data_IF_926126710578
#
_entry.id   IF_926126710578
#
_cell.length_a   1.000
_cell.length_b   1.000
_cell.length_c   1.000
_cell.angle_alpha   90.00
_cell.angle_beta   90.00
_cell.angle_gamma   90.00
#
_symmetry.space_group_name_H-M   'P 1'
#
loop_
_entity.id
_entity.type
_entity.pdbx_description
1 polymer ?
#
# COMPACT_ATOMS: atom_id res chain seq x y z
N UNK A 1 -28.79 17.77 27.95
CA UNK A 1 -28.90 18.75 26.81
C UNK A 1 -30.32 17.76 26.02
N UNK A 2 -31.06 18.66 26.13
CA UNK A 2 -32.56 18.29 25.59
C UNK A 2 -32.35 18.75 23.49
N UNK A 3 -31.97 17.55 23.11
CA UNK A 3 -31.58 17.90 21.46
C UNK A 3 -33.30 18.14 20.92
N UNK A 4 -33.69 19.12 20.51
CA UNK A 4 -34.95 19.45 19.14
C UNK A 4 -34.43 18.30 18.18
N UNK A 5 -35.30 17.34 17.77
CA UNK A 5 -34.62 16.08 16.62
C UNK A 5 -35.54 17.44 15.15
N UNK A 6 -35.96 18.51 15.58
CA UNK A 6 -36.60 19.42 14.40
C UNK A 6 -35.42 20.64 14.05
N UNK A 7 -34.39 20.84 14.73
CA UNK A 7 -33.94 22.31 14.80
C UNK A 7 -32.62 22.01 13.34
N UNK A 8 -32.73 23.15 12.31
CA UNK A 8 -32.21 23.31 11.21
C UNK A 8 -31.49 24.52 11.64
N UNK A 9 -29.76 24.47 11.85
CA UNK A 9 -28.93 25.77 11.69
C UNK A 9 -29.39 26.92 10.52
N UNK A 10 -29.41 27.72 10.93
CA UNK A 10 -29.94 29.19 9.78
C UNK A 10 -28.65 29.70 9.12
N UNK A 11 -28.90 29.72 7.73
CA UNK A 11 -27.45 30.53 7.15
C UNK A 11 -26.85 31.25 7.32
N UNK A 12 -25.65 31.69 6.91
CA UNK A 12 -24.98 33.00 7.23
C UNK A 12 -25.67 33.87 6.38
N UNK A 13 -26.09 35.26 6.51
CA UNK A 13 -26.62 36.13 5.50
C UNK A 13 -26.29 37.51 5.84
N UNK A 14 -25.28 38.73 4.48
CA UNK A 14 -24.49 39.49 5.27
C UNK A 14 -25.64 40.65 4.96
N UNK A 15 -26.67 40.95 4.39
CA UNK A 15 -27.64 41.78 4.95
C UNK A 15 -28.96 41.56 4.60
N UNK A 16 -29.97 42.43 5.21
CA UNK A 16 -31.55 42.08 5.58
C UNK A 16 -32.20 42.38 4.43
N UNK A 17 -33.02 42.21 3.26
CA UNK A 17 -33.36 42.77 2.01
C UNK A 17 -35.44 42.86 3.04
N UNK A 18 -36.04 43.44 2.23
CA UNK A 18 -37.13 43.74 2.14
C UNK A 18 -38.01 42.35 1.39
N UNK A 19 -39.47 42.45 1.25
CA UNK A 19 -40.08 41.59 -0.36
C UNK A 19 -40.15 42.05 -1.52
N UNK A 20 -39.77 43.63 -1.58
CA UNK A 20 -39.71 43.99 -2.62
C UNK A 20 -37.25 44.10 -3.18
N UNK A 21 -36.87 43.60 -2.28
CA UNK A 21 -35.20 42.79 -2.57
C UNK A 21 -34.55 44.70 -2.35
N UNK A 22 -34.83 45.37 -1.38
CA UNK A 22 -34.64 46.85 -1.13
C UNK A 22 -33.84 46.56 0.36
N UNK A 23 -32.51 47.03 0.68
CA UNK A 23 -31.83 46.53 1.50
C UNK A 23 -32.30 47.59 3.26
N UNK A 24 -33.15 46.36 3.78
CA UNK A 24 -33.67 47.07 5.01
C UNK A 24 -32.92 47.38 5.97
N UNK A 25 -31.75 46.61 6.45
CA UNK A 25 -30.51 46.94 7.24
C UNK A 25 -29.36 46.00 6.95
N UNK A 26 -28.27 46.98 6.83
CA UNK A 26 -26.78 47.45 6.17
C UNK A 26 -26.45 46.82 7.03
N UNK A 27 -25.90 45.45 7.04
CA UNK A 27 -24.86 44.71 8.10
C UNK A 27 -23.95 45.14 8.76
N UNK A 28 -23.83 45.07 9.72
CA UNK A 28 -22.92 45.22 10.68
C UNK A 28 -22.05 44.64 10.92
N UNK A 29 -20.45 44.28 11.27
CA UNK A 29 -19.55 42.95 10.88
C UNK A 29 -19.64 42.30 11.69
N UNK A 30 -20.52 42.36 13.45
CA UNK A 30 -21.19 41.96 14.49
C UNK A 30 -22.53 42.33 15.14
N UNK A 31 -23.41 41.64 14.00
CA UNK A 31 -24.92 41.73 14.45
C UNK A 31 -25.27 40.25 15.39
N UNK A 32 -26.35 40.86 16.09
CA UNK A 32 -27.13 39.50 16.78
C UNK A 32 -27.65 38.49 15.91
N UNK A 33 -28.07 39.09 14.40
CA UNK A 33 -28.58 37.88 13.86
C UNK A 33 -27.46 37.18 12.98
N UNK A 34 -26.28 37.64 12.95
CA UNK A 34 -25.14 36.94 12.43
C UNK A 34 -24.25 35.96 13.40
N UNK A 35 -24.34 36.43 14.95
CA UNK A 35 -24.27 35.45 15.70
C UNK A 35 -25.41 34.30 15.93
N UNK A 36 -26.29 34.61 15.88
CA UNK A 36 -27.33 33.42 15.96
C UNK A 36 -26.89 32.32 14.85
N UNK A 37 -26.30 32.85 14.04
CA UNK A 37 -25.90 31.68 12.45
C UNK A 37 -24.26 31.34 12.72
N UNK A 38 -23.90 31.43 13.70
CA UNK A 38 -22.09 31.43 14.12
C UNK A 38 -22.10 29.64 13.53
N UNK A 39 -23.07 29.21 14.21
CA UNK A 39 -22.65 27.47 14.50
C UNK A 39 -23.04 26.86 12.70
N UNK A 40 -23.61 27.47 11.77
CA UNK A 40 -23.93 27.21 10.11
C UNK A 40 -22.55 27.46 9.73
N UNK A 41 -22.05 28.69 10.28
CA UNK A 41 -20.68 29.06 9.25
C UNK A 41 -19.21 28.28 9.46
N UNK A 42 -19.64 28.20 11.36
CA UNK A 42 -18.38 26.94 11.77
C UNK A 42 -18.53 25.56 11.41
N UNK A 43 -19.98 25.14 10.86
CA UNK A 43 -19.86 23.78 10.53
C UNK A 43 -19.20 23.67 9.16
N UNK A 44 -19.79 24.81 8.46
CA UNK A 44 -19.65 24.70 6.68
C UNK A 44 -17.54 24.56 6.97
N UNK A 45 -17.29 25.67 7.29
CA UNK A 45 -16.01 25.48 7.08
C UNK A 45 -14.97 24.50 7.70
N UNK A 46 -15.72 23.99 9.03
CA UNK A 46 -14.96 22.49 9.65
C UNK A 46 -15.27 21.31 9.62
N UNK A 47 -16.71 21.12 9.25
CA UNK A 47 -17.56 19.89 8.40
C UNK A 47 -16.63 19.29 7.53
N UNK A 48 -16.30 19.71 6.68
CA UNK A 48 -15.28 19.10 5.47
C UNK A 48 -13.90 18.76 5.78
N UNK A 49 -13.56 19.90 6.67
CA UNK A 49 -12.13 19.59 7.23
C UNK A 49 -11.83 18.33 8.04
N UNK A 50 -13.08 18.35 8.62
CA UNK A 50 -13.11 17.01 9.51
C UNK A 50 -13.48 15.49 8.83
N UNK A 51 -14.09 15.42 7.56
CA UNK A 51 -14.37 14.74 6.85
C UNK A 51 -13.21 14.18 5.74
N UNK A 52 -12.58 15.24 5.28
CA UNK A 52 -11.10 14.56 4.68
C UNK A 52 -10.36 14.20 5.68
N UNK A 53 -10.29 14.88 6.83
CA UNK A 53 -9.09 14.33 7.89
C UNK A 53 -9.76 13.01 8.18
N UNK A 54 -10.59 12.70 8.08
CA UNK A 54 -10.91 11.26 8.52
C UNK A 54 -10.67 10.16 7.02
N UNK A 55 -11.10 10.62 5.96
CA UNK A 55 -10.54 10.27 4.59
C UNK A 55 -9.19 10.02 4.54
N UNK A 56 -8.15 11.05 4.88
CA UNK A 56 -6.89 11.07 4.93
C UNK A 56 -6.46 9.69 6.17
N UNK A 57 -6.56 9.99 7.19
CA UNK A 57 -6.21 8.70 7.93
C UNK A 57 -6.85 7.25 7.55
N UNK A 58 -8.03 7.27 7.49
CA UNK A 58 -8.20 5.96 6.12
C UNK A 58 -7.16 5.41 5.24
N UNK A 59 -7.05 6.42 4.51
CA UNK A 59 -6.05 6.06 3.37
C UNK A 59 -4.73 5.98 4.08
N UNK A 60 -3.89 6.14 4.80
CA UNK A 60 -2.67 5.92 5.27
C UNK A 60 -2.83 5.03 6.08
N UNK A 61 -4.30 4.63 6.61
CA UNK A 61 -4.32 2.87 7.20
C UNK A 61 -4.39 2.21 6.10
N UNK A 62 -5.11 2.02 4.75
CA UNK A 62 -4.94 1.22 3.49
C UNK A 62 -3.53 1.09 3.24
N UNK A 63 -2.67 2.38 2.99
CA UNK A 63 -1.48 2.24 2.53
C UNK A 63 -0.55 1.48 3.51
N UNK A 64 -0.60 1.71 5.04
CA UNK A 64 -0.12 0.60 5.89
C UNK A 64 -0.57 -0.74 5.70
N UNK A 65 -1.90 -0.68 5.74
CA UNK A 65 -1.85 -2.32 5.54
C UNK A 65 -1.35 -3.22 3.98
N UNK A 66 -0.96 -2.40 3.08
CA UNK A 66 -0.16 -2.13 1.46
C UNK A 66 1.26 -2.96 1.92
N UNK A 67 1.71 -1.70 2.24
CA UNK A 67 3.11 -1.81 3.22
C UNK A 67 3.47 -2.91 3.93
N UNK A 68 2.55 -2.92 4.56
CA UNK A 68 3.13 -4.25 5.25
C UNK A 68 2.27 -5.67 5.09
N UNK A 69 1.65 -5.96 3.81
CA UNK A 69 1.59 -7.05 2.89
C UNK A 69 2.59 -7.24 1.96
N UNK A 70 3.17 -5.99 1.60
CA UNK A 70 4.55 -6.13 1.05
C UNK A 70 5.70 -6.57 1.47
N UNK A 71 6.10 -6.13 2.63
CA UNK A 71 6.84 -6.08 3.48
C UNK A 71 6.75 -7.86 4.15
N UNK A 72 4.95 -8.26 3.97
CA UNK A 72 5.13 -9.75 4.77
C UNK A 72 5.56 -10.68 3.57
N UNK A 73 5.25 -10.24 2.18
CA UNK A 73 5.94 -10.87 0.70
C UNK A 73 7.94 -10.02 0.61
N UNK A 74 8.37 -10.09 1.76
CA UNK A 74 9.34 -10.54 2.04
C UNK A 74 10.17 -11.18 0.94
N UNK A 75 11.06 -10.46 0.19
CA UNK A 75 11.35 -10.90 -1.54
C UNK A 75 12.66 -11.52 -0.75
N UNK A 76 12.33 -12.78 -0.55
CA UNK A 76 13.65 -13.41 0.08
C UNK A 76 14.85 -14.07 -1.36
N UNK A 77 15.95 -13.24 -1.05
CA UNK A 77 17.17 -13.52 -2.02
C UNK A 77 18.70 -14.02 -1.40
N UNK A 78 18.83 -14.82 -2.63
CA UNK A 78 20.36 -15.25 -1.47
C UNK A 78 21.56 -15.60 -2.91
N UNK A 79 22.63 -15.83 -2.50
CA UNK A 79 22.83 -16.91 -3.74
C UNK A 79 23.67 -17.61 -2.94
N UNK A 80 23.67 -18.47 -4.68
CA UNK A 80 24.40 -19.93 -4.71
C UNK A 80 25.71 -20.00 -5.72
N UNK A 81 26.08 -20.98 -5.16
CA UNK A 81 27.18 -21.26 -6.42
C UNK A 81 26.88 -22.79 -6.59
N UNK A 82 26.93 -23.19 -8.03
CA UNK A 82 26.43 -24.24 -8.49
C UNK A 82 27.84 -24.71 -9.62
N UNK A 83 28.22 -26.17 -9.74
CA UNK A 83 29.03 -26.58 -9.95
C UNK A 83 28.72 -27.40 -11.70
N UNK A 84 29.22 -27.19 -12.48
CA UNK A 84 29.38 -28.29 -13.63
C UNK A 84 28.48 -29.04 -13.40
N UNK A 85 27.44 -29.88 -14.31
CA UNK A 85 27.20 -30.94 -14.50
C UNK A 85 26.47 -31.48 -12.84
N UNK A 86 26.05 -30.72 -11.60
CA UNK A 86 25.53 -31.17 -10.81
C UNK A 86 24.53 -29.77 -10.52
N UNK A 87 23.65 -30.04 -9.51
CA UNK A 87 22.63 -29.19 -8.65
C UNK A 87 23.07 -28.77 -7.56
N UNK A 88 22.72 -27.54 -7.10
CA UNK A 88 23.59 -27.32 -5.67
C UNK A 88 21.50 -26.95 -5.39
N UNK A 89 20.86 -27.44 -3.61
CA UNK A 89 19.85 -27.50 -3.13
C UNK A 89 19.52 -25.73 -2.21
N UNK A 90 18.67 -25.28 -2.96
CA UNK A 90 18.68 -24.05 -1.51
C UNK A 90 17.51 -23.95 -0.59
N UNK A 91 17.98 -24.13 0.42
CA UNK A 91 16.90 -24.26 1.39
C UNK A 91 16.61 -23.22 1.78
N UNK A 92 15.22 -22.79 2.22
CA UNK A 92 14.62 -21.94 2.82
C UNK A 92 14.27 -21.92 4.04
N UNK A 93 15.03 -20.84 4.73
CA UNK A 93 14.57 -20.94 6.06
C UNK A 93 13.67 -19.62 6.73
N UNK A 94 13.19 -20.04 7.82
CA UNK A 94 12.26 -19.26 8.83
C UNK A 94 11.13 -19.14 7.62
N UNK A 95 10.42 -19.64 6.69
CA UNK A 95 8.91 -19.62 5.95
C UNK A 95 8.69 -20.71 4.59
N UNK A 96 7.85 -21.47 5.33
CA UNK A 96 7.36 -22.52 4.20
C UNK A 96 6.62 -21.96 3.39
N UNK A 97 6.57 -22.55 2.42
CA UNK A 97 6.22 -22.26 0.81
C UNK A 97 4.66 -23.13 0.84
N UNK A 98 3.71 -22.74 1.38
CA UNK A 98 2.54 -23.56 1.03
C UNK A 98 1.64 -23.59 0.06
N UNK A 99 2.32 -23.39 -1.40
CA UNK A 99 1.76 -23.12 -2.55
C UNK A 99 3.00 -23.62 -3.51
N UNK A 100 4.07 -24.44 -2.85
CA UNK A 100 4.57 -25.59 -3.35
C UNK A 100 4.14 -26.39 -4.59
N UNK A 101 4.28 -26.16 -5.44
CA UNK A 101 5.43 -25.93 -6.62
C UNK A 101 5.33 -24.56 -7.15
N UNK A 102 3.97 -23.90 -6.94
CA UNK A 102 3.45 -23.00 -8.00
C UNK A 102 4.10 -21.72 -7.52
N UNK A 103 4.92 -21.17 -6.75
CA UNK A 103 5.57 -19.87 -6.60
C UNK A 103 6.81 -20.35 -6.96
N UNK A 104 7.26 -18.64 -7.57
CA UNK A 104 8.08 -18.26 -8.42
C UNK A 104 9.41 -18.26 -8.08
N UNK A 105 10.91 -18.45 -8.39
CA UNK A 105 12.39 -18.12 -8.16
C UNK A 105 12.53 -17.28 -9.37
N UNK A 106 12.76 -16.31 -9.51
CA UNK A 106 13.83 -15.56 -10.06
C UNK A 106 15.50 -15.96 -10.35
N UNK A 107 16.01 -16.09 -11.45
CA UNK A 107 17.43 -16.31 -11.23
C UNK A 107 18.39 -15.58 -12.25
N UNK A 108 19.29 -14.89 -11.42
CA UNK A 108 20.12 -14.14 -12.36
C UNK A 108 21.69 -14.34 -12.41
N UNK A 109 22.55 -14.38 -12.89
CA UNK A 109 23.88 -14.94 -13.11
C UNK A 109 24.32 -13.55 -12.10
N UNK A 110 25.57 -13.95 -11.29
CA UNK A 110 26.39 -13.14 -10.62
C UNK A 110 27.70 -13.58 -10.90
N UNK A 111 28.30 -14.39 -11.18
CA UNK A 111 29.11 -14.86 -11.85
C UNK A 111 29.71 -16.23 -12.84
N UNK A 112 30.58 -16.28 -13.43
CA UNK A 112 30.27 -16.78 -14.44
C UNK A 112 30.27 -16.23 -15.67
N UNK A 113 31.18 -17.16 -17.06
CA UNK A 113 30.78 -16.44 -18.46
C UNK A 113 29.47 -16.50 -18.92
N UNK A 114 28.78 -15.42 -19.55
CA UNK A 114 26.81 -15.84 -19.49
C UNK A 114 27.43 -16.49 -21.08
N UNK A 115 28.55 -17.13 -21.71
CA UNK A 115 28.19 -17.58 -22.87
C UNK A 115 28.75 -19.02 -22.33
N UNK A 116 29.50 -19.42 -21.70
CA UNK A 116 29.06 -20.78 -21.45
C UNK A 116 28.69 -21.40 -19.97
N UNK A 117 27.66 -20.14 -19.65
CA UNK A 117 26.77 -20.84 -17.66
C UNK A 117 25.29 -21.44 -19.11
N UNK A 118 25.24 -20.65 -19.89
CA UNK A 118 24.00 -21.38 -20.86
C UNK A 118 22.51 -21.16 -20.09
N UNK A 119 21.75 -21.99 -19.85
CA UNK A 119 20.67 -21.86 -19.23
C UNK A 119 20.42 -21.94 -17.93
N UNK A 120 19.83 -20.94 -16.93
CA UNK A 120 19.73 -21.44 -15.25
C UNK A 120 18.34 -22.62 -15.43
N UNK A 121 17.95 -23.32 -14.65
CA UNK A 121 17.08 -24.14 -14.57
C UNK A 121 17.01 -24.36 -12.96
N UNK A 122 15.47 -23.98 -12.55
CA UNK A 122 15.18 -24.64 -11.48
C UNK A 122 13.74 -25.52 -11.10
N UNK A 123 14.24 -26.39 -10.12
CA UNK A 123 13.37 -27.66 -10.12
C UNK A 123 13.15 -28.28 -8.93
N UNK A 124 12.26 -29.67 -8.68
CA UNK A 124 12.17 -29.91 -7.20
C UNK A 124 11.76 -28.83 -6.68
N UNK A 125 11.15 -27.81 -6.75
CA UNK A 125 10.13 -26.93 -6.26
C UNK A 125 9.81 -27.86 -4.36
N UNK A 126 9.59 -27.50 -3.45
CA UNK A 126 8.88 -27.91 -2.29
C UNK A 126 8.99 -26.65 -1.20
N UNK A 127 8.18 -26.84 -0.22
CA UNK A 127 7.92 -26.10 0.83
C UNK A 127 8.72 -25.47 1.26
N UNK A 128 9.92 -26.18 1.01
CA UNK A 128 11.18 -25.23 2.05
C UNK A 128 12.46 -25.18 1.18
N UNK A 129 12.74 -25.27 0.26
CA UNK A 129 13.80 -25.34 -1.32
C UNK A 129 13.50 -25.42 -2.44
N UNK A 130 14.30 -25.65 -3.13
CA UNK A 130 14.37 -26.00 -4.46
C UNK A 130 15.68 -26.10 -4.95
N UNK A 131 15.62 -26.91 -5.85
CA UNK A 131 16.92 -27.31 -7.00
C UNK A 131 17.21 -25.77 -7.99
N UNK A 132 18.56 -25.81 -8.10
CA UNK A 132 19.30 -24.80 -8.79
C UNK A 132 20.15 -25.93 -10.00
N UNK A 133 20.02 -25.81 -11.63
CA UNK A 133 21.16 -26.13 -12.23
C UNK A 133 21.65 -25.08 -13.12
N UNK A 134 22.54 -25.48 -14.16
CA UNK A 134 22.94 -24.88 -15.45
C UNK A 134 23.05 -25.56 -16.53
N UNK A 135 22.68 -25.10 -18.07
CA UNK A 135 22.90 -26.33 -18.77
C UNK A 135 24.06 -26.05 -19.82
N UNK A 136 25.22 -25.13 -19.38
CA UNK A 136 26.45 -24.88 -20.11
C UNK A 136 27.63 -25.54 -19.25
N UNK A 137 28.61 -25.16 -20.25
CA UNK A 137 29.98 -26.10 -19.19
C UNK A 137 30.61 -25.06 -18.93
N UNK A 138 30.66 -23.97 -18.38
CA UNK A 138 31.09 -23.45 -17.38
C UNK A 138 31.35 -24.38 -16.26
N UNK A 139 32.32 -24.62 -15.12
CA UNK A 139 32.91 -25.11 -14.50
C UNK A 139 32.34 -24.55 -13.04
N UNK A 140 31.94 -23.91 -13.02
CA UNK A 140 31.29 -23.00 -11.70
C UNK A 140 30.37 -21.96 -12.20
N UNK A 141 29.22 -21.41 -11.39
CA UNK A 141 28.83 -20.34 -11.84
C UNK A 141 27.74 -19.67 -10.40
N UNK A 142 27.89 -17.88 -10.29
CA UNK A 142 27.19 -18.11 -8.86
C UNK A 142 25.74 -17.40 -9.42
N UNK A 143 24.90 -17.67 -8.91
CA UNK A 143 23.38 -17.41 -9.17
C UNK A 143 23.08 -16.79 -7.95
N UNK A 144 22.41 -15.17 -8.49
CA UNK A 144 21.40 -15.16 -7.34
C UNK A 144 20.31 -15.47 -7.63
N UNK A 145 19.54 -15.67 -6.67
CA UNK A 145 18.26 -16.40 -6.76
C UNK A 145 17.13 -15.05 -5.71
N UNK A 146 15.95 -15.38 -6.29
CA UNK A 146 14.92 -14.25 -5.88
C UNK A 146 13.30 -14.74 -5.68
N UNK A 147 12.66 -14.98 -4.83
CA UNK A 147 11.66 -15.49 -4.36
C UNK A 147 10.63 -14.59 -4.89
N UNK A 148 9.72 -15.31 -5.48
CA UNK A 148 8.15 -14.12 -5.88
C UNK A 148 7.24 -14.97 -5.69
N UNK A 149 5.91 -14.20 -5.12
CA UNK A 149 4.98 -14.68 -4.60
C UNK A 149 4.81 -15.89 -3.79
N UNK A 150 5.32 -15.96 -2.79
CA UNK A 150 5.08 -16.91 -1.55
C UNK A 150 3.76 -16.55 -0.62
N UNK A 151 2.68 -17.65 -0.75
CA UNK A 151 1.59 -17.28 0.13
C UNK A 151 2.18 -17.43 1.47
N UNK A 152 2.26 -16.10 2.28
CA UNK A 152 2.21 -16.42 3.51
C UNK A 152 0.73 -15.75 4.30
N UNK A 153 -0.07 -17.36 4.84
CA UNK A 153 -0.93 -17.45 5.42
C UNK A 153 -0.70 -17.01 6.93
#
# INVERSE_FOLDING_TARGET
MIYDENYTPLEWIDHVVDADGNVIQQGTVISKKKMERIESGVQTALGPSGILAFQTLQFVQKLNQEFEKIKKQKIMQGEVTVTADNYTAVALDGFVQYDAPDYQVVTELVSGDPGFVGDIKVYDKTSNGFKVSFTGSEDEATIKWTLINFDVK
#
